data_IF_627781289735
#
_entry.id   IF_627781289735
#
_cell.length_a   1.000
_cell.length_b   1.000
_cell.length_c   1.000
_cell.angle_alpha   90.00
_cell.angle_beta   90.00
_cell.angle_gamma   90.00
#
_symmetry.space_group_name_H-M   'P 1'
#
loop_
_entity.id
_entity.type
_entity.pdbx_description
1 polymer ?
#
# COMPACT_ATOMS: atom_id res chain seq x y z
N UNK A 1 -3.89 -14.14 -0.41
CA UNK A 1 -3.59 -12.89 -1.41
C UNK A 1 -5.17 -12.47 -2.02
N UNK A 2 -5.08 -11.13 -2.00
CA UNK A 2 -6.21 -10.54 -2.76
C UNK A 2 -6.31 -10.42 -3.73
N UNK A 3 -5.06 -9.93 -4.88
CA UNK A 3 -4.62 -10.21 -6.25
C UNK A 3 -5.22 -11.63 -6.91
N UNK A 4 -7.08 -11.75 -6.74
CA UNK A 4 -7.37 -12.80 -6.82
C UNK A 4 -8.87 -12.40 -7.86
N UNK A 5 -9.33 -13.08 -9.09
CA UNK A 5 -10.39 -12.10 -9.78
C UNK A 5 -11.55 -11.31 -8.46
N UNK A 6 -12.03 -12.30 -7.51
CA UNK A 6 -12.78 -11.71 -6.92
C UNK A 6 -12.99 -11.68 -6.02
N UNK A 7 -11.47 -11.61 -5.35
CA UNK A 7 -11.32 -10.78 -4.19
C UNK A 7 -10.86 -9.31 -4.82
N UNK A 8 -9.77 -9.09 -6.17
CA UNK A 8 -9.74 -7.76 -6.67
C UNK A 8 -10.71 -7.12 -7.24
N UNK A 9 -11.72 -7.71 -7.27
CA UNK A 9 -12.57 -6.82 -7.76
C UNK A 9 -13.60 -5.83 -6.70
N UNK A 10 -13.23 -6.07 -5.27
CA UNK A 10 -13.89 -5.90 -4.53
C UNK A 10 -12.88 -4.67 -3.30
N UNK A 11 -11.53 -4.85 -4.01
CA UNK A 11 -10.52 -4.45 -2.74
C UNK A 11 -10.81 -3.35 -2.26
N UNK A 12 -11.16 -2.31 -3.36
CA UNK A 12 -11.04 -1.01 -3.07
C UNK A 12 -12.30 -0.47 -1.82
N UNK A 13 -13.30 -1.05 -1.90
CA UNK A 13 -14.31 -1.18 -1.35
C UNK A 13 -13.97 -1.39 0.51
N UNK A 14 -13.43 -2.51 0.05
CA UNK A 14 -12.31 -3.29 1.88
C UNK A 14 -11.55 -2.60 2.45
N UNK A 15 -10.94 -1.84 1.57
CA UNK A 15 -10.12 -0.94 2.05
C UNK A 15 -10.43 0.15 2.65
N UNK A 16 -10.96 0.95 2.03
CA UNK A 16 -11.94 1.91 2.76
C UNK A 16 -12.51 1.42 3.89
N UNK A 17 -13.21 0.45 3.51
CA UNK A 17 -13.96 0.47 4.90
C UNK A 17 -13.25 -0.08 6.25
N UNK A 18 -11.89 -0.72 6.00
CA UNK A 18 -11.29 -1.04 6.97
C UNK A 18 -10.51 0.02 7.37
N UNK A 19 -9.73 0.97 6.58
CA UNK A 19 -9.50 2.81 7.17
C UNK A 19 -10.41 3.00 7.50
N UNK A 20 -11.76 2.80 7.66
CA UNK A 20 -12.80 3.79 8.47
C UNK A 20 -13.12 3.51 9.65
N UNK A 21 -13.31 1.58 9.62
CA UNK A 21 -13.27 0.69 11.11
C UNK A 21 -12.44 0.97 12.10
N UNK A 22 -10.75 1.10 11.95
CA UNK A 22 -9.79 1.61 12.29
C UNK A 22 -9.66 2.37 13.05
N UNK A 23 -10.34 3.64 12.28
CA UNK A 23 -10.59 4.86 13.14
C UNK A 23 -11.63 5.34 13.77
N UNK A 24 -12.85 4.68 13.33
CA UNK A 24 -13.78 4.46 14.71
C UNK A 24 -13.08 3.83 15.45
N UNK A 25 -12.96 2.08 15.70
CA UNK A 25 -12.58 1.26 17.07
C UNK A 25 -11.78 1.95 17.83
N UNK A 26 -10.71 2.85 17.16
CA UNK A 26 -9.39 3.46 18.03
C UNK A 26 -9.49 4.48 18.47
N UNK A 27 -10.99 5.61 18.20
CA UNK A 27 -11.17 7.16 18.43
C UNK A 27 -10.31 8.01 18.39
N UNK A 28 -9.25 7.36 16.91
CA UNK A 28 -8.53 8.26 15.96
C UNK A 28 -9.11 8.46 15.10
N UNK A 29 -9.92 9.60 14.69
CA UNK A 29 -9.98 10.18 12.97
C UNK A 29 -9.54 10.55 12.39
N UNK A 30 -8.53 11.19 12.59
CA UNK A 30 -7.64 11.70 11.50
C UNK A 30 -6.11 10.74 11.87
N UNK A 31 -6.10 9.41 12.18
CA UNK A 31 -4.77 8.64 12.60
C UNK A 31 -4.61 8.59 10.93
N UNK A 32 -3.42 9.01 10.44
CA UNK A 32 -3.08 8.65 9.59
C UNK A 32 -2.88 7.17 8.58
N UNK A 33 -3.27 6.95 7.83
CA UNK A 33 -3.44 5.26 7.23
C UNK A 33 -2.35 5.68 5.97
N UNK A 34 -1.03 4.57 5.80
CA UNK A 34 -0.22 4.66 4.73
C UNK A 34 -0.34 3.79 3.70
N UNK A 35 -0.59 3.31 2.56
CA UNK A 35 -0.74 1.64 1.90
C UNK A 35 0.80 2.11 0.87
N UNK A 36 1.46 0.80 1.14
CA UNK A 36 2.56 0.64 0.89
C UNK A 36 2.13 -0.26 -0.78
N UNK A 37 3.31 0.30 -1.89
CA UNK A 37 3.16 -0.83 -3.02
C UNK A 37 3.58 -2.50 -3.01
N UNK A 38 2.91 -3.36 -3.35
CA UNK A 38 3.53 -4.39 -3.57
C UNK A 38 4.58 -4.71 -4.16
N UNK A 39 5.58 -5.36 -4.41
CA UNK A 39 6.55 -5.33 -5.10
C UNK A 39 6.75 -5.45 -6.62
N UNK A 40 7.16 -4.44 -7.58
CA UNK A 40 7.43 -4.82 -9.01
C UNK A 40 8.64 -5.37 -9.26
N UNK A 41 8.79 -6.50 -9.51
CA UNK A 41 9.74 -7.28 -10.00
C UNK A 41 9.60 -7.74 -11.30
N UNK A 42 10.64 -7.91 -12.42
CA UNK A 42 10.41 -8.43 -13.63
C UNK A 42 10.21 -10.03 -13.60
N UNK A 43 10.80 -10.75 -12.89
CA UNK A 43 11.13 -11.91 -12.34
C UNK A 43 9.44 -12.79 -12.55
N UNK A 44 8.43 -11.85 -11.98
CA UNK A 44 6.65 -11.87 -11.64
C UNK A 44 6.45 -10.62 -12.14
N UNK A 45 5.81 -10.49 -12.93
CA UNK A 45 5.29 -9.43 -13.77
C UNK A 45 3.62 -9.80 -13.21
N UNK A 46 3.07 -8.47 -12.47
CA UNK A 46 1.84 -8.16 -12.50
C UNK A 46 0.57 -9.16 -13.30
N UNK A 47 -0.10 -9.79 -12.77
CA UNK A 47 -1.29 -9.64 -13.45
C UNK A 47 -2.19 -8.69 -13.58
N UNK A 48 -3.48 -8.74 -14.20
CA UNK A 48 -4.65 -7.64 -13.87
C UNK A 48 -5.08 -7.79 -12.49
N UNK A 49 -5.30 -8.52 -12.35
CA UNK A 49 -5.73 -8.40 -10.57
C UNK A 49 -4.76 -7.91 -9.85
N UNK A 50 -3.58 -8.10 -9.45
CA UNK A 50 -2.63 -7.49 -9.07
C UNK A 50 -2.37 -6.19 -9.14
N UNK A 51 -2.76 -5.70 -10.55
CA UNK A 51 -2.57 -4.47 -11.09
C UNK A 51 -4.12 -3.36 -10.21
N UNK A 52 -5.36 -4.14 -10.45
CA UNK A 52 -6.41 -3.69 -9.60
C UNK A 52 -6.05 -3.57 -8.29
N UNK A 53 -5.55 -4.28 -7.35
CA UNK A 53 -5.35 -3.98 -5.60
C UNK A 53 -4.29 -2.93 -5.64
N UNK A 54 -3.15 -2.53 -6.91
CA UNK A 54 -2.14 -1.60 -7.33
C UNK A 54 -2.86 -0.44 -7.15
N UNK A 55 -4.03 -0.46 -8.48
CA UNK A 55 -4.67 0.55 -8.00
C UNK A 55 -5.88 1.50 -7.34
N UNK A 56 -5.99 0.72 -6.05
CA UNK A 56 -6.67 0.59 -5.27
C UNK A 56 -5.67 1.32 -3.93
N UNK A 57 -4.14 1.05 -3.99
CA UNK A 57 -3.32 1.55 -3.22
C UNK A 57 -3.44 2.89 -3.67
N UNK A 58 -3.01 2.92 -4.96
CA UNK A 58 -2.49 4.26 -5.54
C UNK A 58 -3.52 5.59 -5.52
N UNK A 59 -4.97 5.07 -5.67
CA UNK A 59 -6.06 5.87 -5.38
C UNK A 59 -6.43 6.23 -3.83
N UNK A 60 -5.87 6.00 -2.96
CA UNK A 60 -6.37 5.74 -1.57
C UNK A 60 -5.99 6.95 -1.06
N UNK A 61 -4.69 8.06 -1.08
CA UNK A 61 -4.70 9.51 -1.07
C UNK A 61 -5.72 10.34 -1.39
N UNK A 62 -6.62 10.47 -2.33
CA UNK A 62 -7.54 11.23 -3.64
C UNK A 62 -8.97 10.54 -2.68
N UNK A 63 -9.17 9.36 -2.33
CA UNK A 63 -10.41 8.80 -1.92
C UNK A 63 -10.54 8.77 -0.29
N UNK A 64 -9.68 8.57 0.00
CA UNK A 64 -9.79 8.67 1.80
C UNK A 64 -8.89 9.64 2.50
N UNK A 65 -9.78 10.72 3.39
CA UNK A 65 -8.77 11.71 4.37
C UNK A 65 -7.24 10.52 4.57
N UNK A 66 -6.39 11.98 5.07
CA UNK A 66 -5.44 11.82 6.02
C UNK A 66 -4.96 10.02 5.42
N UNK A 67 -4.74 9.75 4.42
CA UNK A 67 -4.26 8.57 3.60
C UNK A 67 -2.40 8.93 2.84
N UNK A 68 -1.67 8.26 2.41
CA UNK A 68 -0.60 8.34 1.77
C UNK A 68 -0.23 7.08 1.12
N UNK A 69 0.35 6.90 -0.52
CA UNK A 69 0.59 6.26 -0.88
C UNK A 69 2.03 6.20 -1.04
N UNK A 70 2.62 4.78 -1.14
CA UNK A 70 4.26 4.64 -0.75
C UNK A 70 4.23 3.50 -2.20
N UNK A 71 5.56 4.34 -3.24
CA UNK A 71 6.17 3.55 -3.82
C UNK A 71 7.30 2.47 -3.61
N UNK A 72 6.72 1.79 -4.37
CA UNK A 72 8.03 0.63 -4.35
C UNK A 72 8.96 0.48 -5.36
N UNK A 73 9.02 1.51 -6.51
CA UNK A 73 9.64 1.49 -7.32
C UNK A 73 11.03 1.78 -7.26
N UNK A 74 12.20 0.79 -7.89
CA UNK A 74 13.60 0.71 -7.93
C UNK A 74 13.65 -0.41 -6.36
N UNK A 75 12.83 -1.03 -5.92
CA UNK A 75 12.98 -1.80 -4.98
C UNK A 75 13.12 -3.63 -5.31
N UNK A 76 14.07 -4.28 -4.91
CA UNK A 76 14.23 -5.46 -5.33
C UNK A 76 13.91 -7.07 -4.34
N UNK A 77 13.82 -7.95 -5.01
CA UNK A 77 13.32 -8.87 -3.59
C UNK A 77 14.69 -9.31 -3.43
N UNK A 78 14.31 -10.48 -2.61
CA UNK A 78 15.39 -11.33 -1.49
C UNK A 78 15.82 -12.58 -2.43
N UNK A 79 14.97 -13.10 -3.74
CA UNK A 79 15.80 -14.11 -4.11
C UNK A 79 14.33 -14.92 -4.79
N UNK A 80 13.44 -14.97 -4.18
CA UNK A 80 12.09 -15.40 -4.63
C UNK A 80 10.86 -15.23 -4.85
N UNK A 81 11.08 -13.99 -6.13
CA UNK A 81 10.36 -12.94 -6.56
C UNK A 81 8.60 -12.35 -5.67
N UNK A 82 8.95 -12.68 -4.64
CA UNK A 82 8.05 -12.41 -4.15
C UNK A 82 8.18 -11.43 -2.67
N UNK A 83 9.32 -11.26 -1.74
CA UNK A 83 9.47 -10.40 -0.61
C UNK A 83 10.32 -9.45 -0.72
N UNK A 84 10.50 -8.29 -0.77
CA UNK A 84 11.82 -7.60 -0.96
C UNK A 84 12.99 -8.04 -0.13
N UNK A 85 14.03 -7.73 -0.66
CA UNK A 85 15.06 -7.57 0.36
C UNK A 85 15.53 -6.84 1.04
N UNK A 86 16.26 -7.06 2.22
CA UNK A 86 16.50 -6.08 3.22
C UNK A 86 16.66 -4.51 3.18
N UNK A 87 18.30 -4.64 1.99
CA UNK A 87 18.16 -3.24 1.33
C UNK A 87 17.23 -2.55 1.21
N UNK A 88 16.10 -3.37 0.38
CA UNK A 88 14.76 -2.36 -0.50
C UNK A 88 13.70 -2.05 0.77
N UNK A 89 14.08 -2.99 2.10
CA UNK A 89 12.76 -2.85 2.67
C UNK A 89 12.83 -1.71 4.07
N UNK A 90 14.31 -1.52 3.94
CA UNK A 90 14.81 0.07 4.86
C UNK A 90 14.28 0.93 3.88
N UNK A 91 14.35 1.02 3.01
CA UNK A 91 14.69 1.80 1.50
C UNK A 91 12.70 2.43 1.83
N UNK A 92 12.05 1.44 1.46
CA UNK A 92 10.55 1.35 1.87
C UNK A 92 10.44 2.03 2.87
N UNK A 93 10.77 1.79 4.20
CA UNK A 93 10.68 2.02 5.39
C UNK A 93 10.93 3.30 5.55
N UNK A 94 11.81 4.23 5.17
CA UNK A 94 12.38 5.34 4.90
C UNK A 94 11.15 6.06 4.30
N UNK A 95 10.75 5.53 2.91
CA UNK A 95 9.70 6.42 2.12
C UNK A 95 8.48 6.38 2.92
N UNK A 96 8.20 5.51 4.06
CA UNK A 96 6.79 5.30 4.67
C UNK A 96 7.11 6.12 5.96
N UNK A 97 8.49 6.31 6.07
CA UNK A 97 8.40 7.58 7.38
C UNK A 97 8.48 9.33 6.71
N UNK A 98 8.89 9.88 5.77
CA UNK A 98 8.42 10.68 4.97
C UNK A 98 7.36 11.16 4.59
N UNK A 99 6.33 10.18 4.48
CA UNK A 99 4.79 10.10 4.22
C UNK A 99 4.27 10.38 5.67
N UNK A 100 4.79 9.37 6.21
CA UNK A 100 4.19 9.99 7.46
C UNK A 100 4.09 11.29 7.62
N UNK A 101 5.75 12.07 8.01
CA UNK A 101 5.87 12.99 8.55
C UNK A 101 5.24 14.06 7.35
N UNK A 102 5.30 14.13 6.01
CA UNK A 102 4.42 15.12 5.60
C UNK A 102 2.83 15.06 5.99
N UNK A 103 2.09 13.66 6.02
CA UNK A 103 1.02 13.94 6.81
C UNK A 103 0.76 14.58 7.83
N UNK A 104 1.63 14.46 9.04
CA UNK A 104 1.38 15.58 10.24
C UNK A 104 1.82 16.54 10.17
N UNK A 105 2.78 17.64 9.27
CA UNK A 105 2.96 18.44 8.84
C UNK A 105 4.45 19.04 9.60
N UNK A 106 5.24 17.50 9.49
CA UNK A 106 6.69 17.99 9.78
C UNK A 106 7.73 17.56 9.08
#
# INVERSE_FOLDING_TARGET
SDAQPELAAVYEDKLHALVARFREALDAPDVPFIAGQMGQFAERPWDDDKRRVDAAHRALPEKVPHCAFVSSDGLAHKGDEVHFDTPSYRELGRRYAVAYQELIGQ
#
